data_IF_764856616900
#
_entry.id   IF_764856616900
#
_cell.length_a   1.000
_cell.length_b   1.000
_cell.length_c   1.000
_cell.angle_alpha   90.00
_cell.angle_beta   90.00
_cell.angle_gamma   90.00
#
_symmetry.space_group_name_H-M   'P 1'
#
loop_
_entity.id
_entity.type
_entity.pdbx_description
1 polymer ?
#
# COMPACT_ATOMS: atom_id res chain seq x y z
N UNK A 1 -39.46 -19.94 -69.81
CA UNK A 1 -40.24 -19.23 -68.40
C UNK A 1 -38.90 -19.85 -67.69
N UNK A 2 -38.46 -18.91 -67.07
CA UNK A 2 -38.48 -18.14 -65.82
C UNK A 2 -37.97 -19.24 -64.58
N UNK A 3 -37.50 -18.83 -63.41
CA UNK A 3 -36.19 -17.35 -63.43
C UNK A 3 -35.15 -18.14 -62.79
N UNK A 4 -34.21 -17.89 -63.22
CA UNK A 4 -32.53 -17.32 -61.94
C UNK A 4 -32.82 -16.77 -60.86
N UNK A 5 -33.23 -17.33 -59.77
CA UNK A 5 -32.94 -16.35 -58.84
C UNK A 5 -31.60 -15.84 -58.36
N UNK A 6 -30.80 -15.25 -58.08
CA UNK A 6 -29.57 -14.78 -58.17
C UNK A 6 -30.27 -13.85 -56.59
N UNK A 7 -29.20 -14.49 -55.35
CA UNK A 7 -29.50 -13.97 -54.40
C UNK A 7 -28.44 -13.78 -53.69
N UNK A 8 -27.27 -12.48 -53.83
CA UNK A 8 -26.52 -12.22 -52.94
C UNK A 8 -25.52 -12.90 -51.98
N UNK A 9 -24.35 -13.01 -52.14
CA UNK A 9 -23.12 -12.74 -51.51
C UNK A 9 -23.63 -11.68 -50.31
N UNK A 10 -23.80 -11.70 -49.03
CA UNK A 10 -23.93 -11.45 -47.93
C UNK A 10 -22.34 -11.19 -46.91
N UNK A 11 -21.52 -10.72 -47.66
CA UNK A 11 -19.72 -10.80 -46.52
C UNK A 11 -20.22 -10.05 -45.65
N UNK A 12 -20.39 -11.64 -44.55
CA UNK A 12 -20.94 -10.76 -43.29
C UNK A 12 -19.01 -10.58 -42.99
N UNK A 13 -19.19 -9.33 -42.39
CA UNK A 13 -17.32 -8.90 -41.70
C UNK A 13 -17.56 -9.43 -40.69
N UNK A 14 -16.91 -10.37 -40.14
CA UNK A 14 -16.58 -10.99 -38.83
C UNK A 14 -16.07 -9.67 -38.34
N UNK A 15 -17.28 -9.36 -37.40
CA UNK A 15 -16.48 -8.04 -36.58
C UNK A 15 -15.67 -8.99 -35.40
N UNK A 16 -14.94 -9.47 -35.28
CA UNK A 16 -13.49 -9.79 -34.41
C UNK A 16 -13.60 -9.14 -33.29
N UNK A 17 -14.39 -8.86 -32.61
CA UNK A 17 -14.59 -7.94 -31.32
C UNK A 17 -13.71 -8.66 -30.28
N UNK A 18 -12.49 -8.80 -31.05
CA UNK A 18 -11.21 -9.02 -29.38
C UNK A 18 -11.74 -8.32 -28.46
N UNK A 19 -12.62 -9.27 -27.80
CA UNK A 19 -12.71 -8.96 -26.09
C UNK A 19 -11.50 -9.23 -26.07
N UNK A 20 -10.61 -8.17 -25.58
CA UNK A 20 -9.54 -8.13 -24.67
C UNK A 20 -10.14 -8.94 -23.40
N UNK A 21 -10.31 -10.30 -22.93
CA UNK A 21 -10.57 -10.95 -21.99
C UNK A 21 -9.35 -9.87 -20.97
N UNK A 22 -9.55 -9.18 -20.55
CA UNK A 22 -9.02 -8.83 -19.17
C UNK A 22 -8.32 -9.76 -18.41
N UNK A 23 -7.36 -10.74 -18.86
CA UNK A 23 -6.84 -11.64 -18.06
C UNK A 23 -6.93 -11.13 -16.68
N UNK A 24 -7.18 -11.62 -15.72
CA UNK A 24 -7.23 -11.35 -14.16
C UNK A 24 -5.74 -11.39 -13.90
N UNK A 25 -4.93 -9.92 -13.46
CA UNK A 25 -3.63 -10.00 -13.20
C UNK A 25 -3.55 -10.84 -12.43
N UNK A 26 -2.57 -12.09 -12.45
CA UNK A 26 -2.58 -13.00 -11.83
C UNK A 26 -1.80 -12.96 -10.60
N UNK A 27 -2.61 -12.01 -9.57
CA UNK A 27 -1.97 -12.28 -8.55
C UNK A 27 -0.84 -14.00 -8.05
N UNK A 28 0.38 -12.83 -7.35
CA UNK A 28 1.08 -14.29 -6.99
C UNK A 28 -0.02 -14.75 -5.40
N UNK A 29 0.65 -16.10 -5.42
CA UNK A 29 -0.06 -16.45 -4.00
C UNK A 29 0.39 -16.13 -2.86
N UNK A 30 2.09 -15.51 -2.58
CA UNK A 30 2.35 -14.17 -1.90
C UNK A 30 1.46 -13.35 -1.39
N UNK A 31 1.21 -12.55 -2.62
CA UNK A 31 0.49 -10.88 -2.47
C UNK A 31 -1.00 -11.44 -2.45
N UNK A 32 -1.66 -12.78 -2.83
CA UNK A 32 -2.82 -13.13 -2.10
C UNK A 32 -3.09 -13.40 -0.79
N UNK A 33 -2.24 -13.93 -0.12
CA UNK A 33 -2.01 -13.86 1.42
C UNK A 33 -1.99 -13.02 2.33
N UNK A 34 -1.12 -11.89 1.72
CA UNK A 34 -1.04 -11.03 2.48
C UNK A 34 -2.27 -9.87 2.23
N UNK A 35 -2.90 -9.93 0.78
CA UNK A 35 -4.02 -9.36 0.99
C UNK A 35 -5.36 -10.26 1.83
N UNK A 36 -5.49 -11.51 1.45
CA UNK A 36 -6.06 -11.91 3.00
C UNK A 36 -6.01 -11.96 4.08
N UNK A 37 -4.49 -11.43 4.74
CA UNK A 37 -4.12 -11.46 5.73
C UNK A 37 -4.73 -9.76 6.77
N UNK A 38 -4.45 -8.78 5.39
CA UNK A 38 -4.54 -7.26 5.51
C UNK A 38 -6.48 -6.89 5.30
N UNK A 39 -6.79 -7.49 4.89
CA UNK A 39 -8.69 -7.94 5.04
C UNK A 39 -9.07 -8.61 6.37
N UNK A 40 -8.77 -9.26 6.63
CA UNK A 40 -8.52 -10.30 8.17
C UNK A 40 -8.30 -9.57 8.94
N UNK A 41 -6.90 -8.80 9.19
CA UNK A 41 -6.78 -8.02 10.17
C UNK A 41 -8.32 -6.65 10.15
N UNK A 42 -8.83 -6.09 9.37
CA UNK A 42 -9.99 -4.97 9.69
C UNK A 42 -10.77 -5.84 10.06
N UNK A 43 -11.30 -7.24 9.68
CA UNK A 43 -12.49 -7.64 10.18
C UNK A 43 -12.24 -7.68 11.93
N UNK A 44 -11.40 -8.13 12.29
CA UNK A 44 -10.71 -7.99 13.59
C UNK A 44 -10.80 -7.30 14.38
N UNK A 45 -10.27 -5.72 13.57
CA UNK A 45 -10.00 -4.70 14.00
C UNK A 45 -11.41 -4.17 14.50
N UNK A 46 -12.53 -4.00 13.32
CA UNK A 46 -13.98 -3.20 13.36
C UNK A 46 -14.70 -4.65 14.70
N UNK A 47 -14.45 -5.46 15.07
CA UNK A 47 -14.78 -7.04 15.51
C UNK A 47 -14.57 -6.51 17.31
N UNK A 48 -13.78 -5.58 17.04
CA UNK A 48 -12.77 -5.18 18.45
C UNK A 48 -13.57 -3.70 18.97
N UNK A 49 -14.07 -3.58 18.50
CA UNK A 49 -14.66 -1.95 18.41
C UNK A 49 -15.81 -1.78 18.19
N UNK A 50 -16.54 -3.01 17.75
CA UNK A 50 -18.25 -3.10 17.74
C UNK A 50 -18.60 -2.79 18.50
N UNK A 51 -18.77 -2.62 19.63
CA UNK A 51 -19.25 -2.48 21.04
C UNK A 51 -19.69 -1.24 21.33
N UNK A 52 -18.81 -0.19 20.80
CA UNK A 52 -18.05 1.04 20.71
C UNK A 52 -19.47 1.60 19.83
N UNK A 53 -19.78 0.96 18.59
CA UNK A 53 -20.86 1.82 17.53
C UNK A 53 -22.14 0.90 17.54
N UNK A 54 -23.24 1.76 17.44
CA UNK A 54 -24.38 1.24 17.57
C UNK A 54 -24.35 0.67 16.17
N UNK A 55 -24.33 1.55 15.29
CA UNK A 55 -23.85 1.04 13.55
C UNK A 55 -23.43 0.07 13.30
N UNK A 56 -22.70 -0.86 14.35
CA UNK A 56 -21.97 -2.27 13.93
C UNK A 56 -22.38 -3.05 14.91
N UNK A 57 -24.01 -3.03 15.73
CA UNK A 57 -24.24 -4.17 16.64
C UNK A 57 -24.56 -5.44 15.56
N UNK A 58 -24.36 -5.05 14.75
CA UNK A 58 -25.36 -6.42 14.05
C UNK A 58 -23.81 -7.00 13.24
N UNK A 59 -23.03 -6.23 13.33
CA UNK A 59 -21.38 -7.04 12.33
C UNK A 59 -20.60 -8.16 13.06
N UNK A 60 -21.31 -9.35 12.51
CA UNK A 60 -20.58 -9.95 12.24
C UNK A 60 -20.47 -11.64 11.50
N UNK A 61 -20.00 -12.79 11.66
CA UNK A 61 -18.86 -13.44 10.45
C UNK A 61 -19.54 -13.69 9.12
N UNK A 62 -20.78 -13.08 8.88
CA UNK A 62 -21.89 -13.08 7.40
C UNK A 62 -21.65 -11.86 6.42
N UNK A 63 -20.86 -11.14 7.31
CA UNK A 63 -20.39 -9.65 6.06
C UNK A 63 -19.22 -10.41 5.37
N UNK A 64 -18.42 -11.46 6.20
CA UNK A 64 -17.10 -12.14 5.27
C UNK A 64 -17.74 -12.34 3.84
N UNK A 65 -17.17 -12.27 2.74
CA UNK A 65 -16.74 -13.21 1.04
C UNK A 65 -15.65 -12.95 0.84
N UNK A 66 -15.72 -13.82 -0.34
CA UNK A 66 -14.50 -14.12 -1.39
C UNK A 66 -14.93 -13.38 -2.29
N UNK A 67 -14.01 -12.07 -3.41
CA UNK A 67 -14.19 -11.95 -4.39
C UNK A 67 -13.27 -12.52 -5.16
N UNK A 68 -14.17 -12.07 -6.74
CA UNK A 68 -13.43 -13.13 -8.13
C UNK A 68 -11.89 -13.28 -7.92
N UNK A 69 -11.18 -12.97 -7.51
CA UNK A 69 -9.75 -13.17 -6.94
C UNK A 69 -9.42 -13.83 -6.24
N UNK A 70 -9.90 -14.10 -5.10
CA UNK A 70 -10.04 -15.16 -4.16
C UNK A 70 -9.54 -14.49 -2.98
N UNK A 71 -9.69 -12.95 -3.08
CA UNK A 71 -9.75 -12.21 -1.53
C UNK A 71 -10.53 -11.95 -0.79
N UNK A 72 -10.41 -12.07 0.23
CA UNK A 72 -11.71 -11.55 0.99
C UNK A 72 -12.25 -10.26 0.79
N UNK A 73 -13.46 -10.09 1.13
CA UNK A 73 -13.81 -9.02 1.24
C UNK A 73 -15.01 -8.33 2.30
N UNK A 74 -15.40 -7.19 2.71
CA UNK A 74 -16.25 -7.33 3.78
C UNK A 74 -17.40 -6.45 2.97
N UNK A 75 -18.75 -6.73 2.83
CA UNK A 75 -20.09 -5.74 2.95
C UNK A 75 -20.95 -6.20 4.06
N UNK A 76 -21.12 -5.07 4.69
CA UNK A 76 -22.16 -4.61 5.87
C UNK A 76 -22.91 -3.69 5.66
N UNK A 77 -24.67 -3.87 6.15
CA UNK A 77 -25.31 -2.83 6.14
C UNK A 77 -25.57 -2.71 7.51
N UNK A 78 -26.54 -1.78 7.98
CA UNK A 78 -26.80 -2.07 9.64
C UNK A 78 -28.74 -2.02 9.30
N UNK A 79 -29.09 -2.83 9.66
CA UNK A 79 -30.43 -3.10 9.24
C UNK A 79 -31.37 -2.39 10.65
N UNK A 80 -31.77 -0.73 10.90
CA UNK A 80 -32.50 -0.18 11.57
C UNK A 80 -33.91 -0.60 12.07
N UNK A 81 -34.58 -0.53 12.38
CA UNK A 81 -36.07 -0.61 12.48
C UNK A 81 -36.74 0.61 12.15
N UNK A 82 -35.68 1.24 12.28
CA UNK A 82 -36.80 3.19 12.32
C UNK A 82 -36.92 3.34 10.46
N UNK A 83 -38.01 4.27 9.72
CA UNK A 83 -38.22 4.26 8.45
C UNK A 83 -37.51 5.18 8.08
N UNK A 84 -36.79 6.48 8.27
CA UNK A 84 -35.70 7.52 8.19
C UNK A 84 -34.17 6.65 7.93
N UNK A 85 -34.25 5.92 9.21
CA UNK A 85 -32.73 4.94 9.19
C UNK A 85 -32.67 3.82 7.33
N UNK A 86 -33.80 3.55 7.18
CA UNK A 86 -34.18 2.35 6.34
C UNK A 86 -34.53 2.96 4.61
N UNK A 87 -34.42 4.78 5.14
CA UNK A 87 -33.34 5.27 3.62
C UNK A 87 -32.12 5.54 4.19
N UNK A 88 -31.69 5.40 4.94
CA UNK A 88 -30.41 5.78 4.57
C UNK A 88 -29.56 5.09 5.79
N UNK A 89 -29.16 3.50 5.65
CA UNK A 89 -28.56 2.77 6.74
C UNK A 89 -27.07 2.66 6.24
N UNK A 90 -26.68 2.87 7.15
CA UNK A 90 -25.25 3.05 7.53
C UNK A 90 -24.47 1.42 6.47
N UNK A 91 -23.83 2.09 5.62
CA UNK A 91 -23.33 0.35 5.27
C UNK A 91 -21.85 0.71 4.46
N UNK A 92 -21.30 -0.30 4.49
CA UNK A 92 -19.63 0.17 4.11
C UNK A 92 -19.20 -0.96 3.38
N UNK A 93 -18.41 -1.15 2.39
CA UNK A 93 -18.00 -2.37 1.60
C UNK A 93 -15.96 -2.29 1.72
N UNK A 94 -15.48 -2.97 1.79
CA UNK A 94 -13.90 -2.63 1.06
C UNK A 94 -13.40 -4.23 0.96
N UNK A 95 -12.67 -4.28 -0.28
CA UNK A 95 -11.68 -5.39 -0.54
C UNK A 95 -9.92 -4.95 -1.33
N UNK A 96 -10.05 -5.46 -1.55
CA UNK A 96 -8.71 -5.59 -2.36
C UNK A 96 -8.72 -5.75 -3.81
N UNK A 97 -8.99 -5.44 -4.94
CA UNK A 97 -8.88 -5.67 -6.20
C UNK A 97 -7.39 -5.12 -7.29
N UNK A 98 -7.64 -5.57 -8.75
CA UNK A 98 -6.20 -4.53 -9.66
C UNK A 98 -7.00 -3.32 -9.33
N UNK A 99 -5.66 -2.48 -9.87
CA UNK A 99 -5.80 -1.20 -9.88
C UNK A 99 -6.82 -0.68 -11.04
N UNK A 100 -7.36 -1.58 -12.32
CA UNK A 100 -8.08 -1.56 -13.19
C UNK A 100 -9.13 -1.85 -12.84
N UNK A 101 -9.59 -2.85 -12.23
CA UNK A 101 -11.23 -3.56 -11.40
C UNK A 101 -11.84 -2.19 -10.99
N UNK A 102 -13.25 -2.01 -11.94
CA UNK A 102 -14.48 -1.40 -11.15
C UNK A 102 -15.67 -1.82 -10.13
N UNK A 103 -14.69 -1.71 -9.04
CA UNK A 103 -15.88 -2.36 -7.94
C UNK A 103 -16.45 -1.23 -7.17
N UNK A 104 -17.58 -0.94 -6.43
CA UNK A 104 -18.34 0.44 -5.64
C UNK A 104 -18.34 1.33 -6.44
N UNK A 105 -18.14 1.46 -8.08
CA UNK A 105 -17.59 2.76 -8.00
C UNK A 105 -19.66 3.31 -7.88
N UNK A 106 -20.70 2.78 -8.41
CA UNK A 106 -21.81 2.65 -8.14
C UNK A 106 -22.35 3.44 -6.70
N UNK A 107 -21.51 3.70 -5.91
CA UNK A 107 -21.44 4.57 -4.55
C UNK A 107 -21.29 5.81 -4.50
N UNK A 108 -20.49 6.27 -5.88
CA UNK A 108 -20.10 7.44 -6.23
C UNK A 108 -19.20 8.40 -4.93
N UNK A 109 -19.80 9.69 -4.13
CA UNK A 109 -18.93 9.96 -3.10
C UNK A 109 -18.98 9.18 -2.00
N UNK A 110 -19.23 7.84 -1.69
CA UNK A 110 -19.06 7.52 -0.72
C UNK A 110 -18.01 6.29 -1.25
N UNK A 111 -17.34 6.01 -2.40
CA UNK A 111 -16.40 5.34 -2.74
C UNK A 111 -14.92 5.67 -2.31
N UNK A 112 -14.46 5.02 -2.10
CA UNK A 112 -12.55 5.36 -1.69
C UNK A 112 -11.73 4.65 -2.71
N UNK A 113 -10.81 4.93 -2.73
CA UNK A 113 -9.80 4.08 -3.52
C UNK A 113 -7.86 4.42 -2.54
N UNK A 114 -7.27 3.16 -2.21
CA UNK A 114 -5.79 3.39 -1.63
C UNK A 114 -5.18 2.74 -2.74
N UNK A 115 -4.26 3.07 -3.57
CA UNK A 115 -3.40 2.29 -4.21
C UNK A 115 -2.16 2.10 -3.94
N UNK A 116 -1.88 0.75 -4.27
CA UNK A 116 -0.31 0.22 -4.51
C UNK A 116 -0.04 -0.23 -5.43
N UNK A 117 0.45 0.64 -6.32
CA UNK A 117 0.50 0.56 -7.95
C UNK A 117 1.93 -0.65 -7.87
N UNK A 118 3.14 -0.54 -7.45
CA UNK A 118 4.11 -1.30 -7.60
C UNK A 118 3.29 -2.79 -7.81
N UNK A 119 2.36 -2.77 -6.93
CA UNK A 119 1.86 -4.46 -7.02
C UNK A 119 0.74 -4.14 -7.78
N UNK A 120 0.22 -3.40 -8.56
CA UNK A 120 -0.88 -3.44 -9.54
C UNK A 120 -2.57 -3.41 -8.58
N UNK A 121 -2.17 -2.92 -7.25
CA UNK A 121 -3.55 -2.97 -6.77
C UNK A 121 -4.13 -1.76 -6.06
N UNK A 122 -5.49 -2.07 -5.47
CA UNK A 122 -6.29 -0.85 -5.35
C UNK A 122 -6.51 -1.72 -3.76
N UNK A 123 -6.69 -1.00 -2.45
CA UNK A 123 -7.71 -0.71 -1.55
C UNK A 123 -9.27 -0.30 -2.93
N UNK A 124 -10.68 -0.92 -2.84
CA UNK A 124 -11.73 -0.99 -3.22
C UNK A 124 -12.88 -0.80 -2.13
N UNK A 125 -13.35 0.60 -1.37
CA UNK A 125 -14.23 0.52 -0.86
C UNK A 125 -15.26 1.59 -1.00
N UNK A 126 -16.24 1.56 0.06
CA UNK A 126 -17.36 2.28 0.66
C UNK A 126 -17.37 2.93 1.68
N UNK A 127 -18.20 3.81 2.41
CA UNK A 127 -18.76 4.19 3.65
C UNK A 127 -19.68 5.29 3.07
N UNK A 128 -20.93 4.70 3.32
CA UNK A 128 -22.18 5.50 3.56
C UNK A 128 -22.26 5.55 4.88
N UNK A 129 -22.48 7.04 5.73
CA UNK A 129 -22.53 7.38 6.75
C UNK A 129 -23.64 8.11 6.61
N UNK A 130 -24.31 8.46 7.89
CA UNK A 130 -24.99 9.81 7.99
C UNK A 130 -24.23 10.29 9.42
N UNK A 131 -25.06 11.80 9.59
CA UNK A 131 -24.38 12.31 10.68
C UNK A 131 -25.00 11.62 12.18
N UNK A 132 -25.66 10.81 12.13
CA UNK A 132 -26.02 10.13 13.29
C UNK A 132 -24.73 8.94 13.55
N UNK A 133 -23.76 8.29 12.87
CA UNK A 133 -22.81 7.28 12.87
C UNK A 133 -21.68 7.54 13.12
N UNK A 134 -20.99 7.50 13.56
CA UNK A 134 -19.37 8.03 14.38
C UNK A 134 -18.72 7.02 13.84
N UNK A 135 -17.98 5.51 13.26
CA UNK A 135 -17.53 4.55 13.21
C UNK A 135 -16.52 5.05 11.41
N UNK A 136 -15.49 5.34 11.43
CA UNK A 136 -15.28 5.94 10.59
C UNK A 136 -13.77 4.52 9.88
N UNK A 137 -14.22 3.58 8.82
CA UNK A 137 -13.86 2.63 8.36
C UNK A 137 -12.18 3.00 7.86
N UNK A 138 -12.32 4.34 7.21
CA UNK A 138 -10.97 4.77 6.99
C UNK A 138 -9.65 4.57 7.64
N UNK A 139 -9.64 5.12 9.28
CA UNK A 139 -8.85 4.98 10.49
C UNK A 139 -8.41 3.40 10.22
N UNK A 140 -9.48 2.35 10.27
CA UNK A 140 -9.04 0.97 10.44
C UNK A 140 -8.21 0.50 8.89
N UNK A 141 -8.66 1.06 7.58
CA UNK A 141 -8.18 1.04 6.02
C UNK A 141 -6.56 1.13 6.77
N UNK A 142 -6.29 2.51 6.95
CA UNK A 142 -5.43 3.42 6.80
C UNK A 142 -3.79 2.36 7.95
N UNK A 143 -4.60 2.11 8.93
CA UNK A 143 -3.46 0.95 9.71
C UNK A 143 -3.31 -0.24 9.36
N UNK A 144 -4.04 -0.91 8.33
CA UNK A 144 -4.06 -2.10 8.02
C UNK A 144 -3.23 -2.16 6.46
N UNK A 145 -3.32 -1.17 6.11
CA UNK A 145 -2.75 -1.30 4.43
C UNK A 145 -1.28 -1.31 4.86
N UNK A 146 -0.58 -0.60 6.15
CA UNK A 146 0.75 -0.61 6.33
C UNK A 146 1.28 -2.27 5.66
N UNK A 147 0.85 -3.19 5.68
CA UNK A 147 1.01 -4.72 5.44
C UNK A 147 1.68 -4.62 4.13
N UNK A 148 0.41 -3.99 2.89
CA UNK A 148 0.48 -3.96 1.68
C UNK A 148 1.74 -2.56 1.50
N UNK A 149 1.36 -1.93 2.21
CA UNK A 149 2.73 -0.75 1.43
C UNK A 149 4.27 -1.82 1.84
N UNK A 150 4.08 -2.30 3.18
CA UNK A 150 5.80 -3.15 3.18
C UNK A 150 5.66 -4.31 2.55
N UNK A 151 4.53 -4.79 2.05
CA UNK A 151 5.11 -5.73 1.46
C UNK A 151 5.46 -5.23 -0.36
N UNK A 152 4.68 -4.18 -0.94
CA UNK A 152 5.13 -3.41 -2.03
C UNK A 152 6.84 -2.88 -2.06
N UNK A 153 7.36 -2.61 -0.79
CA UNK A 153 8.39 -2.34 -1.35
C UNK A 153 9.20 -3.68 -1.94
N UNK A 154 8.82 -4.55 -1.14
CA UNK A 154 10.03 -5.63 -1.95
C UNK A 154 9.71 -5.80 -3.48
N UNK A 155 8.83 -5.09 -4.36
CA UNK A 155 8.94 -5.49 -5.45
C UNK A 155 9.33 -3.92 -6.11
N UNK A 156 9.39 -2.79 -5.63
CA UNK A 156 10.40 -1.52 -5.98
C UNK A 156 11.88 -2.02 -6.60
N UNK A 157 11.71 -1.70 -7.78
CA UNK A 157 12.92 -1.55 -9.12
C UNK A 157 14.05 -0.55 -8.56
N UNK A 158 14.04 0.16 -7.00
CA UNK A 158 15.05 0.73 -6.60
C UNK A 158 14.50 0.61 -4.97
N UNK A 159 15.49 -0.34 -4.10
CA UNK A 159 15.68 -0.69 -2.68
C UNK A 159 16.38 -0.24 -2.21
N UNK A 160 16.02 0.36 -1.06
CA UNK A 160 16.37 1.15 0.24
C UNK A 160 16.49 0.01 1.41
N UNK A 161 18.06 -0.06 1.91
CA UNK A 161 18.50 -0.85 2.57
C UNK A 161 19.52 -0.25 3.82
N UNK A 162 18.94 0.47 5.32
CA UNK A 162 19.41 0.45 5.94
C UNK A 162 20.63 -0.24 7.43
N UNK A 163 21.54 -0.25 7.09
CA UNK A 163 22.23 -1.16 8.33
C UNK A 163 23.52 -0.57 9.13
N UNK A 164 23.05 -0.23 10.46
CA UNK A 164 23.67 -0.04 11.77
C UNK A 164 25.24 -0.48 11.54
N UNK A 165 25.52 -0.08 12.03
CA UNK A 165 27.45 0.29 12.31
C UNK A 165 27.51 -1.20 13.20
N UNK A 166 27.03 -1.68 14.34
CA UNK A 166 26.84 -2.48 14.95
C UNK A 166 24.52 -2.22 15.54
N UNK A 167 24.40 -3.17 16.19
CA UNK A 167 23.33 -3.37 17.13
C UNK A 167 22.87 -2.75 18.16
N UNK A 168 23.65 -2.13 18.92
CA UNK A 168 24.20 -1.52 20.25
C UNK A 168 25.10 -0.26 20.45
N UNK A 169 24.22 0.85 20.87
CA UNK A 169 25.28 1.97 21.09
C UNK A 169 25.05 2.57 22.69
N UNK A 170 25.83 2.96 23.06
CA UNK A 170 25.72 3.69 24.57
C UNK A 170 25.26 4.78 24.14
N UNK A 171 25.11 5.45 25.80
CA UNK A 171 24.36 6.69 25.96
C UNK A 171 25.45 7.81 25.43
N UNK A 172 24.58 9.10 24.64
CA UNK A 172 25.52 9.82 23.62
C UNK A 172 26.24 9.90 22.60
N UNK A 173 26.49 8.56 22.69
CA UNK A 173 26.79 7.37 20.88
C UNK A 173 26.03 7.57 20.01
N UNK A 174 26.56 8.38 18.96
CA UNK A 174 25.96 9.02 17.89
C UNK A 174 25.67 7.95 16.76
N UNK A 175 24.26 7.64 16.34
CA UNK A 175 24.05 6.56 15.52
C UNK A 175 24.41 6.13 14.05
N UNK A 176 26.30 5.31 13.94
CA UNK A 176 26.60 5.37 12.39
C UNK A 176 25.40 4.32 11.66
N UNK A 177 24.90 4.55 10.39
CA UNK A 177 24.56 3.55 9.99
C UNK A 177 24.58 3.71 8.16
N UNK A 178 24.53 2.63 7.26
CA UNK A 178 25.01 2.78 5.92
C UNK A 178 23.48 3.07 5.60
N UNK A 179 23.36 3.70 4.58
CA UNK A 179 22.58 3.73 3.83
C UNK A 179 22.60 3.21 2.24
N UNK A 180 22.36 1.94 1.79
CA UNK A 180 22.16 1.25 0.37
C UNK A 180 21.05 1.44 -0.79
N UNK A 181 21.45 2.06 -1.77
CA UNK A 181 20.30 1.63 -2.66
C UNK A 181 20.77 1.45 -3.94
N UNK A 182 19.45 0.20 -4.61
CA UNK A 182 20.02 -1.07 -5.08
C UNK A 182 19.21 -1.01 -5.86
N UNK A 183 19.16 -1.18 -7.73
CA UNK A 183 18.36 -1.32 -8.65
C UNK A 183 18.29 -2.73 -9.13
N UNK A 184 17.23 -3.19 -8.62
CA UNK A 184 17.07 -4.31 -8.74
C UNK A 184 16.20 -4.56 -9.93
N UNK A 185 15.77 -3.73 -10.92
CA UNK A 185 14.99 -3.76 -12.02
C UNK A 185 16.26 -3.99 -13.61
N UNK A 186 15.97 -4.94 -14.23
CA UNK A 186 16.52 -4.76 -15.47
C UNK A 186 17.46 -3.64 -16.39
N UNK A 187 16.71 -2.34 -15.77
CA UNK A 187 17.59 -1.37 -16.93
C UNK A 187 18.16 -0.68 -15.41
N UNK A 188 18.45 0.31 -16.52
CA UNK A 188 19.63 1.55 -16.02
C UNK A 188 18.76 2.28 -15.55
N UNK A 189 18.76 3.16 -14.39
CA UNK A 189 18.34 4.32 -13.36
C UNK A 189 18.81 5.20 -13.12
N UNK A 190 18.34 6.45 -13.66
CA UNK A 190 19.31 7.53 -13.56
C UNK A 190 18.36 8.36 -12.29
N UNK A 191 19.07 8.24 -10.99
CA UNK A 191 18.71 8.25 -9.15
C UNK A 191 19.28 9.53 -8.90
N UNK A 192 19.32 10.41 -8.29
CA UNK A 192 19.80 11.31 -6.89
C UNK A 192 20.52 10.15 -6.25
N UNK A 193 21.94 11.40 -5.95
CA UNK A 193 22.64 10.85 -5.15
C UNK A 193 22.47 10.80 -3.83
N UNK A 194 22.78 9.77 -2.68
CA UNK A 194 22.39 9.61 -1.47
C UNK A 194 23.16 10.68 -0.45
N UNK A 195 22.37 11.81 -0.14
CA UNK A 195 22.62 13.11 0.69
C UNK A 195 21.47 13.35 1.99
N UNK A 196 21.95 14.27 2.79
CA UNK A 196 21.32 14.70 3.67
C UNK A 196 19.91 15.12 2.74
N UNK A 197 19.96 15.30 2.03
CA UNK A 197 19.00 16.32 1.31
C UNK A 197 17.80 15.48 0.36
N UNK A 198 18.32 14.16 -0.04
CA UNK A 198 17.59 12.74 -0.55
C UNK A 198 17.22 12.05 0.21
N UNK A 199 18.00 11.68 1.56
CA UNK A 199 16.97 10.95 2.47
C UNK A 199 16.74 11.30 3.71
N UNK A 200 15.12 11.28 4.18
CA UNK A 200 14.44 11.78 5.42
C UNK A 200 14.45 11.01 5.99
N UNK A 201 14.99 10.59 7.26
CA UNK A 201 14.74 9.77 8.25
C UNK A 201 14.04 10.36 9.58
N UNK A 202 12.74 9.25 9.91
CA UNK A 202 11.69 9.88 11.25
C UNK A 202 11.87 9.30 12.14
N UNK A 203 12.03 9.66 13.51
CA UNK A 203 11.91 8.78 14.71
C UNK A 203 10.83 9.44 15.49
N UNK A 204 9.81 8.78 15.92
CA UNK A 204 8.77 8.98 16.67
C UNK A 204 7.73 10.22 16.00
N UNK A 205 7.75 10.26 14.83
CA UNK A 205 6.88 11.31 14.03
C UNK A 205 7.83 12.70 13.66
N UNK A 206 9.27 12.23 13.85
CA UNK A 206 9.72 13.75 13.92
C UNK A 206 11.14 13.35 13.08
N UNK A 207 11.19 14.40 12.42
CA UNK A 207 12.56 14.81 11.78
C UNK A 207 13.69 14.19 12.59
N UNK A 208 14.47 12.94 12.08
CA UNK A 208 15.43 12.50 12.66
C UNK A 208 17.00 13.05 12.37
N UNK A 209 17.58 14.01 12.88
CA UNK A 209 18.66 14.72 12.83
C UNK A 209 20.28 13.24 11.66
N UNK A 210 19.77 13.26 10.21
CA UNK A 210 20.59 12.05 9.87
C UNK A 210 21.78 12.86 8.90
N UNK A 211 23.00 13.19 9.18
CA UNK A 211 23.84 13.94 8.41
C UNK A 211 24.85 13.05 7.88
N UNK A 212 24.75 13.19 6.47
CA UNK A 212 26.09 12.44 5.63
C UNK A 212 27.91 12.64 6.29
N UNK A 213 28.51 11.50 6.38
CA UNK A 213 29.58 11.68 6.71
C UNK A 213 30.83 12.39 5.61
N UNK A 214 30.57 11.71 4.13
CA UNK A 214 31.75 12.57 2.99
C UNK A 214 30.00 13.31 2.07
N UNK A 215 31.26 13.87 1.58
CA UNK A 215 30.44 15.05 0.83
C UNK A 215 30.25 14.20 -0.77
N UNK A 216 29.32 13.85 -1.34
CA UNK A 216 28.84 13.51 -2.90
C UNK A 216 29.28 15.03 -3.70
N UNK A 217 29.75 15.05 -4.33
CA UNK A 217 30.13 16.08 -5.88
C UNK A 217 28.38 16.11 -6.72
N UNK A 218 28.22 14.87 -6.80
CA UNK A 218 27.48 14.82 -7.84
C UNK A 218 25.93 14.61 -7.75
N UNK A 219 25.02 15.36 -8.40
CA UNK A 219 23.39 15.58 -7.92
C UNK A 219 22.94 13.96 -8.25
N UNK A 220 23.44 13.70 -9.30
CA UNK A 220 22.35 12.46 -9.91
C UNK A 220 23.47 11.49 -10.39
N UNK A 221 23.30 10.09 -10.34
CA UNK A 221 23.85 9.06 -11.21
C UNK A 221 23.31 8.21 -11.82
N UNK A 222 23.85 7.25 -12.49
CA UNK A 222 23.34 5.96 -13.67
C UNK A 222 23.62 5.36 -12.36
N UNK A 223 22.92 4.38 -11.80
CA UNK A 223 22.74 3.11 -10.68
C UNK A 223 22.12 2.06 -12.11
N UNK A 224 23.13 1.39 -12.64
CA UNK A 224 23.40 0.13 -13.60
C UNK A 224 22.19 -0.83 -12.98
N UNK A 225 21.68 -1.71 -14.04
CA UNK A 225 20.80 -3.25 -13.51
C UNK A 225 21.82 -3.86 -11.95
N UNK A 226 21.56 -4.38 -11.21
CA UNK A 226 21.87 -4.80 -9.98
C UNK A 226 23.00 -3.95 -9.55
N UNK A 227 23.22 -2.95 -9.75
CA UNK A 227 24.03 -2.19 -9.14
C UNK A 227 23.49 -1.34 -7.90
N UNK A 228 24.77 -1.51 -6.75
CA UNK A 228 24.05 -0.66 -5.67
C UNK A 228 25.38 0.59 -5.18
N UNK A 229 24.73 1.87 -5.19
CA UNK A 229 25.18 2.74 -4.25
C UNK A 229 25.05 3.12 -2.76
N UNK A 230 26.45 3.39 -1.69
CA UNK A 230 25.92 2.98 -0.44
C UNK A 230 26.33 5.06 -0.17
N UNK A 231 25.70 4.98 0.89
CA UNK A 231 26.42 6.38 1.85
C UNK A 231 26.64 6.21 3.60
N UNK A 232 27.41 6.59 4.12
CA UNK A 232 27.45 6.90 5.58
C UNK A 232 26.55 7.75 6.41
N UNK A 233 25.93 7.65 7.06
CA UNK A 233 25.54 8.72 7.91
C UNK A 233 25.38 8.35 8.93
N UNK A 234 25.40 9.82 9.81
CA UNK A 234 25.88 9.48 11.55
C UNK A 234 24.48 10.32 11.63
N UNK A 235 23.62 9.57 12.65
CA UNK A 235 22.44 10.02 13.12
C UNK A 235 22.37 10.84 14.30
N UNK A 236 21.44 11.64 15.40
CA UNK A 236 21.23 11.77 16.29
C UNK A 236 21.72 10.77 17.84
N UNK A 237 22.14 11.36 18.75
CA UNK A 237 22.61 10.16 19.69
C UNK A 237 21.20 10.02 20.56
N UNK A 238 21.42 9.40 21.44
CA UNK A 238 20.04 9.16 23.07
C UNK A 238 20.64 9.64 24.23
N UNK A 239 19.73 10.10 24.81
CA UNK A 239 20.38 10.20 26.68
C UNK A 239 19.28 9.59 26.93
N UNK A 240 18.77 8.57 27.11
CA UNK A 240 18.08 7.49 27.61
C UNK A 240 17.77 6.20 27.17
N UNK A 241 18.23 5.39 27.79
CA UNK A 241 18.40 3.46 27.11
C UNK A 241 16.86 3.42 26.27
N UNK A 242 17.00 2.64 25.35
CA UNK A 242 15.81 2.47 24.37
C UNK A 242 16.14 1.31 23.05
N UNK A 243 15.27 0.56 23.20
CA UNK A 243 15.39 -0.26 21.90
C UNK A 243 13.75 0.66 20.63
N UNK A 244 14.47 1.38 19.52
CA UNK A 244 13.93 2.11 18.64
C UNK A 244 14.18 1.76 16.80
N UNK A 245 13.04 1.94 15.95
CA UNK A 245 13.02 2.05 14.76
C UNK A 245 13.12 3.45 14.52
N UNK A 246 14.05 3.33 13.44
CA UNK A 246 14.08 4.30 12.24
C UNK A 246 12.99 4.41 11.36
N UNK A 247 13.00 5.04 10.84
CA UNK A 247 12.25 5.48 9.25
C UNK A 247 12.62 6.02 8.53
N UNK A 248 13.59 5.65 7.26
CA UNK A 248 14.28 6.20 6.53
C UNK A 248 13.20 6.31 5.39
N UNK A 249 12.99 7.49 4.41
CA UNK A 249 12.23 7.42 2.89
C UNK A 249 13.08 8.35 1.91
N UNK A 250 13.93 7.78 0.56
CA UNK A 250 14.04 7.95 -0.11
C UNK A 250 13.68 9.22 -0.89
N UNK A 251 13.50 10.50 -1.16
CA UNK A 251 13.69 11.45 -1.88
C UNK A 251 13.67 11.36 -3.35
N UNK A 252 12.87 10.30 -4.37
CA UNK A 252 12.65 9.87 -5.30
C UNK A 252 11.06 9.17 -5.65
N UNK A 253 10.30 9.02 -6.41
CA UNK A 253 9.16 8.28 -6.03
C UNK A 253 8.86 7.62 -7.76
N UNK A 254 8.82 6.03 -7.58
CA UNK A 254 8.58 5.35 -8.73
C UNK A 254 7.13 5.26 -8.90
N UNK A 255 6.43 5.15 -9.69
CA UNK A 255 5.00 5.13 -10.00
C UNK A 255 4.35 5.97 -8.50
N UNK A 256 5.03 6.46 -8.15
CA UNK A 256 4.49 7.44 -7.26
C UNK A 256 4.77 6.92 -5.70
N UNK A 257 5.52 6.22 -5.60
CA UNK A 257 6.00 5.05 -4.49
C UNK A 257 7.36 5.72 -3.87
N UNK A 258 7.57 6.20 -2.97
CA UNK A 258 9.02 6.45 -2.19
C UNK A 258 9.75 4.93 -1.80
N UNK A 259 10.96 5.08 -2.47
CA UNK A 259 11.82 3.54 -1.86
C UNK A 259 12.25 4.01 -0.09
N UNK A 260 11.61 2.88 0.82
CA UNK A 260 11.54 3.07 1.85
C UNK A 260 12.19 2.09 2.73
N UNK A 261 13.37 2.27 4.00
CA UNK A 261 13.84 0.98 4.65
C UNK A 261 13.46 1.33 6.13
N UNK A 262 13.87 0.58 6.78
CA UNK A 262 14.07 0.51 8.40
C UNK A 262 15.18 0.55 8.46
N UNK A 263 15.57 0.89 10.03
CA UNK A 263 16.75 0.31 10.78
C UNK A 263 16.16 0.46 12.83
N UNK A 264 16.46 -0.88 12.95
CA UNK A 264 15.95 -0.82 14.46
C UNK A 264 17.72 -1.06 15.25
N UNK A 265 17.15 -0.20 16.35
CA UNK A 265 18.96 -0.50 16.86
C UNK A 265 18.26 -0.17 18.58
N UNK A 266 19.21 -0.73 19.35
CA UNK A 266 19.37 -0.43 20.78
C UNK A 266 20.27 0.62 21.44
N UNK A 267 19.71 1.43 22.51
CA UNK A 267 20.87 2.38 23.58
C UNK A 267 20.62 1.87 24.51
N UNK A 268 21.78 1.32 25.30
CA UNK A 268 22.07 0.95 26.68
C UNK A 268 22.70 2.12 27.37
N UNK A 269 22.61 1.65 28.59
CA UNK A 269 23.45 2.75 29.22
C UNK A 269 25.00 1.29 29.68
N UNK A 270 26.31 1.94 29.82
CA UNK A 270 27.13 1.36 30.38
C UNK A 270 26.80 0.33 31.49
#
# INVERSE_FOLDING_TARGET
MKKIILTLFIIFAGINSVHAETTPLKMDESTKQVCNKVIASIYQDILSVKDKYKELSQFDEKVLYENKQGIFALLYQYNESDRQARRHPFEFGVTIVGLNDKIFEEYGQYAFYLSFPILGLKFAGFQKSSARYNFDLGEIINKNGSLLAEHQQKYMPLQLTLKAEKDTYLLYEPIRFVVELKNTSPRHMRVKTLTDKTLYCVYDNKMWGAVQTQQSQAQEMILKSGETTNMVFEGQDFMKPKEFEIFCSYNMTIQGVQPTGHLAVTVLNQ
#
